data_IF_868946263111
#
_entry.id   IF_868946263111
#
_cell.length_a   1.000
_cell.length_b   1.000
_cell.length_c   1.000
_cell.angle_alpha   90.00
_cell.angle_beta   90.00
_cell.angle_gamma   90.00
#
_symmetry.space_group_name_H-M   'P 1'
#
loop_
_entity.id
_entity.type
_entity.pdbx_description
1 polymer ?
#
# COMPACT_ATOMS: atom_id res chain seq x y z
N UNK A 1 1.17 -20.99 18.55
CA UNK A 1 2.39 -21.09 17.44
C UNK A 1 3.15 -19.56 17.80
N UNK A 2 4.09 -19.88 18.42
CA UNK A 2 5.04 -18.23 18.84
C UNK A 2 5.48 -18.16 17.62
N UNK A 3 5.23 -16.98 16.84
CA UNK A 3 5.98 -16.28 15.65
C UNK A 3 7.37 -15.92 16.43
N UNK A 4 8.67 -16.44 16.30
CA UNK A 4 9.60 -15.94 16.13
C UNK A 4 10.08 -14.99 15.57
N UNK A 5 10.05 -13.71 15.99
CA UNK A 5 10.01 -12.25 15.08
C UNK A 5 11.93 -12.21 15.35
N UNK A 6 12.31 -11.92 13.82
CA UNK A 6 14.12 -12.03 14.07
C UNK A 6 14.38 -10.79 14.97
N UNK A 7 15.14 -10.91 15.90
CA UNK A 7 15.93 -10.00 16.85
C UNK A 7 16.33 -8.72 16.39
N UNK A 8 17.16 -8.79 15.07
CA UNK A 8 17.39 -7.78 14.20
C UNK A 8 16.09 -7.13 13.22
N UNK A 9 14.81 -7.13 13.38
CA UNK A 9 13.74 -6.38 12.55
C UNK A 9 13.96 -5.02 13.40
N UNK A 10 13.75 -3.64 13.07
CA UNK A 10 13.89 -2.77 12.88
C UNK A 10 12.46 -2.25 14.07
N UNK A 11 11.42 -2.90 13.28
CA UNK A 11 10.35 -2.96 14.44
C UNK A 11 10.09 -4.26 15.17
N UNK A 12 9.54 -3.91 16.37
CA UNK A 12 9.24 -5.30 17.18
C UNK A 12 8.53 -4.77 18.12
N UNK A 13 7.75 -5.46 19.47
CA UNK A 13 6.92 -5.28 19.81
C UNK A 13 6.84 -5.99 21.56
N UNK A 14 6.38 -5.24 22.52
CA UNK A 14 6.58 -5.95 23.55
C UNK A 14 5.04 -5.78 24.05
N UNK A 15 4.52 -6.91 25.63
CA UNK A 15 3.25 -7.00 25.62
C UNK A 15 2.63 -5.24 26.01
N UNK A 16 3.57 -4.09 25.95
CA UNK A 16 2.65 -2.91 26.59
C UNK A 16 2.60 -1.99 25.26
N UNK A 17 3.77 -2.16 24.00
CA UNK A 17 3.81 -1.17 22.88
C UNK A 17 5.21 -1.83 22.29
N UNK A 18 4.74 -0.99 20.80
CA UNK A 18 5.53 -1.14 19.86
C UNK A 18 6.92 -1.16 20.04
N UNK A 19 8.05 -1.42 19.61
CA UNK A 19 9.53 -0.74 19.41
C UNK A 19 9.89 -0.36 18.00
N UNK A 20 10.56 0.34 17.89
CA UNK A 20 11.45 0.95 16.82
C UNK A 20 12.55 1.28 17.00
N UNK A 21 13.73 0.34 16.62
CA UNK A 21 14.90 0.64 16.58
C UNK A 21 15.74 0.29 18.36
N UNK A 22 14.42 -0.34 19.18
CA UNK A 22 14.73 -0.77 20.44
C UNK A 22 14.20 0.48 21.30
N UNK A 23 13.54 1.76 20.92
CA UNK A 23 12.91 2.60 21.10
C UNK A 23 11.48 2.20 21.50
N UNK A 24 10.94 2.32 22.35
CA UNK A 24 9.27 2.63 22.30
C UNK A 24 8.40 3.78 21.49
N UNK A 25 7.52 2.98 20.67
CA UNK A 25 7.22 3.86 19.41
C UNK A 25 5.42 4.06 19.83
N UNK A 26 4.90 4.82 19.47
CA UNK A 26 3.60 5.03 20.15
C UNK A 26 3.28 6.08 18.36
N UNK A 27 3.17 5.30 17.22
CA UNK A 27 3.10 5.94 16.03
C UNK A 27 1.50 6.53 16.12
N UNK A 28 1.34 8.28 15.31
CA UNK A 28 0.58 8.57 15.00
C UNK A 28 0.14 8.12 13.73
N UNK A 29 -0.92 8.02 13.30
CA UNK A 29 -1.12 7.68 11.69
C UNK A 29 -2.22 8.46 11.37
N UNK A 30 -1.45 9.24 9.81
CA UNK A 30 -2.67 9.36 8.93
C UNK A 30 -2.88 8.76 7.57
N UNK A 31 -3.57 9.07 7.37
CA UNK A 31 -3.69 8.26 5.67
C UNK A 31 -3.79 9.46 4.55
N UNK A 32 -3.47 8.58 3.22
CA UNK A 32 -3.71 9.86 1.95
C UNK A 32 -3.47 8.73 0.80
N UNK A 33 -3.82 8.84 0.10
CA UNK A 33 -4.38 7.91 -1.93
C UNK A 33 -3.63 8.62 -2.16
N UNK A 34 -2.41 8.21 -2.39
CA UNK A 34 -1.82 9.11 -3.53
C UNK A 34 -1.90 9.24 -4.82
N UNK A 35 -2.87 8.20 -5.59
CA UNK A 35 -3.51 8.05 -7.20
C UNK A 35 -4.75 9.03 -7.10
N UNK A 36 -5.23 10.13 -6.24
CA UNK A 36 -5.75 10.83 -5.97
C UNK A 36 -5.22 12.48 -5.51
N UNK A 37 -4.34 12.34 -5.53
CA UNK A 37 -3.37 13.71 -5.35
C UNK A 37 -2.46 13.63 -6.09
N UNK A 38 -2.29 14.69 -7.13
CA UNK A 38 -1.30 15.02 -7.97
C UNK A 38 -0.06 15.32 -7.32
N UNK A 39 1.31 14.16 -8.16
CA UNK A 39 2.54 13.92 -7.98
C UNK A 39 3.97 14.33 -7.27
N UNK A 40 3.47 16.09 -8.25
CA UNK A 40 3.79 17.72 -7.80
C UNK A 40 3.60 18.14 -6.19
N UNK A 41 2.50 17.82 -5.83
CA UNK A 41 2.19 17.78 -4.05
C UNK A 41 2.39 16.95 -3.43
N UNK A 42 2.83 15.44 -3.36
CA UNK A 42 3.01 14.62 -2.41
C UNK A 42 3.79 14.78 -1.52
N UNK A 43 4.86 15.49 -1.67
CA UNK A 43 5.65 16.26 -0.65
C UNK A 43 5.59 17.46 0.51
N UNK A 44 4.51 18.24 -0.39
CA UNK A 44 4.13 19.27 0.49
C UNK A 44 3.13 18.46 1.45
N UNK A 45 1.94 17.76 0.88
CA UNK A 45 1.19 16.82 1.36
C UNK A 45 1.33 16.39 3.31
N UNK A 46 2.58 15.36 2.40
CA UNK A 46 3.48 14.91 3.11
C UNK A 46 4.18 15.57 4.40
N UNK A 47 4.56 16.50 4.26
CA UNK A 47 5.07 17.42 5.12
C UNK A 47 4.14 18.13 5.72
N UNK A 48 2.99 18.15 5.84
CA UNK A 48 2.01 18.79 6.50
C UNK A 48 1.43 18.46 7.14
N UNK A 49 1.57 16.78 6.75
CA UNK A 49 0.52 15.46 7.52
C UNK A 49 2.06 15.31 9.08
N UNK A 50 3.82 15.33 8.93
CA UNK A 50 4.16 15.28 9.65
C UNK A 50 4.63 16.45 10.14
N UNK A 51 4.19 18.24 10.15
CA UNK A 51 4.12 18.85 10.56
C UNK A 51 2.85 18.21 11.91
N UNK A 52 2.13 17.81 11.19
CA UNK A 52 0.58 18.30 12.29
C UNK A 52 1.03 16.82 13.27
N UNK A 53 2.06 15.98 13.59
CA UNK A 53 2.46 15.01 14.28
C UNK A 53 2.47 13.73 13.32
N UNK A 54 2.27 13.26 12.41
CA UNK A 54 2.03 12.00 11.85
C UNK A 54 3.45 11.10 12.03
N UNK A 55 3.88 10.04 12.28
CA UNK A 55 4.98 9.13 11.52
C UNK A 55 4.21 8.49 10.73
N UNK A 56 3.45 8.18 10.96
CA UNK A 56 3.16 6.89 9.80
C UNK A 56 1.99 7.14 8.73
N UNK A 57 2.04 6.88 7.75
CA UNK A 57 1.36 7.20 6.35
C UNK A 57 0.62 5.54 6.14
N UNK A 58 -1.13 5.89 6.09
CA UNK A 58 -1.81 4.95 5.73
C UNK A 58 -1.95 5.46 3.92
N UNK A 59 -1.97 4.32 2.79
CA UNK A 59 -2.04 4.15 1.91
C UNK A 59 -2.78 3.22 1.24
N UNK A 60 -3.48 3.37 0.23
CA UNK A 60 -3.86 2.20 -0.55
C UNK A 60 -2.98 2.33 -1.65
N UNK A 61 -3.20 0.93 -2.13
CA UNK A 61 -2.88 0.79 -3.96
C UNK A 61 -4.21 0.59 -4.52
N UNK A 62 -4.64 1.31 -5.20
CA UNK A 62 -6.41 1.01 -5.51
C UNK A 62 -6.36 0.13 -7.01
N UNK A 63 -6.62 -0.64 -6.95
CA UNK A 63 -6.07 -1.49 -8.24
C UNK A 63 -7.08 -0.98 -9.66
N UNK A 64 -8.00 -0.64 -9.59
CA UNK A 64 -8.58 0.42 -10.77
C UNK A 64 -8.29 1.22 -11.46
N UNK A 65 -7.00 2.21 -10.67
CA UNK A 65 -6.31 2.72 -10.95
C UNK A 65 -4.84 2.54 -11.60
N UNK A 66 -4.27 1.00 -11.55
CA UNK A 66 -3.38 0.77 -12.04
C UNK A 66 -3.47 -0.30 -13.31
N UNK A 67 -4.73 -0.93 -13.36
CA UNK A 67 -4.81 -1.48 -14.38
C UNK A 67 -6.60 -1.74 -14.46
N UNK A 68 -6.55 -0.26 -15.47
CA UNK A 68 -7.70 0.57 -16.15
C UNK A 68 -8.37 -0.83 -17.07
N UNK A 69 -7.60 -1.03 -17.89
CA UNK A 69 -7.47 -1.98 -19.00
C UNK A 69 -7.13 -3.33 -18.26
N UNK A 70 -7.63 -4.25 -18.57
CA UNK A 70 -7.36 -6.11 -18.47
C UNK A 70 -5.44 -6.24 -19.07
N UNK A 71 -4.52 -6.38 -18.56
CA UNK A 71 -3.32 -6.70 -18.42
C UNK A 71 -2.40 -5.35 -18.72
N UNK A 72 -2.81 -4.44 -19.13
CA UNK A 72 -2.22 -3.11 -19.05
C UNK A 72 -1.93 -2.07 -17.43
N UNK A 73 -0.94 -2.25 -17.40
CA UNK A 73 -0.37 -1.61 -16.09
C UNK A 73 0.47 -0.39 -16.02
N UNK A 74 -0.52 0.21 -15.30
CA UNK A 74 0.32 2.48 -15.54
C UNK A 74 0.69 2.38 -13.90
N UNK A 75 2.01 2.70 -13.79
CA UNK A 75 2.64 3.30 -12.56
C UNK A 75 3.56 4.58 -13.22
N UNK A 76 2.43 5.22 -13.61
CA UNK A 76 3.27 6.58 -13.76
C UNK A 76 2.48 8.10 -13.47
N UNK A 77 2.80 9.36 -13.25
CA UNK A 77 2.56 10.06 -13.31
C UNK A 77 1.75 10.20 -11.80
N UNK A 78 0.87 10.75 -11.40
CA UNK A 78 -0.03 10.04 -10.07
C UNK A 78 -0.26 8.93 -9.63
N UNK A 79 0.15 7.82 -10.60
CA UNK A 79 0.07 6.49 -10.00
C UNK A 79 1.35 6.16 -10.25
N UNK A 80 2.65 6.71 -10.16
CA UNK A 80 3.74 5.97 -9.36
C UNK A 80 3.97 5.90 -7.77
N UNK A 81 3.82 4.58 -7.41
CA UNK A 81 4.07 4.35 -6.38
C UNK A 81 5.18 3.99 -5.70
N UNK A 82 6.21 3.86 -6.49
CA UNK A 82 8.07 3.87 -6.53
C UNK A 82 7.68 5.11 -5.59
N UNK A 83 7.92 6.25 -6.43
CA UNK A 83 7.82 7.50 -6.49
C UNK A 83 7.57 8.33 -5.26
N UNK A 84 5.79 7.46 -4.80
CA UNK A 84 5.15 7.70 -3.47
C UNK A 84 5.98 7.55 -2.67
N UNK A 85 6.49 5.84 -2.35
CA UNK A 85 6.75 5.54 -1.25
C UNK A 85 8.65 6.34 -1.24
N UNK A 86 8.75 6.49 -2.22
CA UNK A 86 10.63 7.32 -2.41
C UNK A 86 10.04 8.87 -1.54
N UNK A 87 9.20 9.19 -2.05
CA UNK A 87 8.86 10.72 -1.14
C UNK A 87 8.32 10.46 0.31
N UNK A 88 7.65 9.62 0.93
CA UNK A 88 7.68 9.08 1.94
C UNK A 88 9.18 9.50 2.71
N UNK A 89 9.93 8.05 2.32
CA UNK A 89 11.22 7.81 2.66
C UNK A 89 11.92 9.17 3.49
N UNK A 90 11.97 10.51 1.74
CA UNK A 90 12.63 11.77 1.90
C UNK A 90 11.95 12.56 3.03
N UNK A 91 10.59 12.61 3.44
CA UNK A 91 10.21 13.74 4.66
C UNK A 91 10.00 12.21 5.65
N UNK A 92 11.02 11.21 5.66
CA UNK A 92 11.39 10.76 6.63
C UNK A 92 9.93 10.32 7.70
N UNK A 93 9.06 10.34 7.17
CA UNK A 93 8.44 9.11 7.28
C UNK A 93 7.87 7.58 7.12
N UNK A 94 7.10 6.63 7.70
CA UNK A 94 6.82 5.71 7.90
C UNK A 94 5.37 5.01 6.82
N UNK A 95 5.42 3.92 6.34
CA UNK A 95 4.43 3.94 5.26
C UNK A 95 3.60 2.58 5.64
N UNK A 96 2.39 2.46 5.87
CA UNK A 96 1.61 1.03 5.78
C UNK A 96 0.87 1.02 4.83
N UNK A 97 1.54 0.59 3.42
CA UNK A 97 0.91 -0.20 2.53
C UNK A 97 -0.20 -0.58 2.44
N UNK A 98 -1.34 -0.51 2.00
CA UNK A 98 -2.71 -1.10 2.19
C UNK A 98 -2.74 -1.37 0.85
N UNK A 99 -2.35 -3.06 0.28
CA UNK A 99 -2.09 -3.58 -0.88
C UNK A 99 -3.32 -4.02 -1.61
N UNK A 100 -4.61 -3.60 -0.31
CA UNK A 100 -5.88 -4.27 -1.29
C UNK A 100 -6.15 -5.60 -1.20
N UNK A 101 -6.73 -6.83 -2.11
CA UNK A 101 -7.35 -5.86 -3.63
C UNK A 101 -8.51 -5.32 -3.36
N UNK A 102 -9.40 -5.19 -2.21
CA UNK A 102 -10.43 -4.58 -2.16
C UNK A 102 -10.35 -3.14 -1.16
N UNK A 103 -10.22 -1.90 -1.48
CA UNK A 103 -9.64 -0.73 -0.80
C UNK A 103 -11.55 -0.18 -0.31
N UNK A 104 -11.41 -0.19 1.04
CA UNK A 104 -12.57 0.98 1.77
C UNK A 104 -12.12 2.52 1.77
N UNK A 105 -12.41 3.01 0.52
CA UNK A 105 -11.22 4.23 0.26
C UNK A 105 -12.74 4.84 -0.57
N UNK A 106 -13.84 5.13 -0.21
CA UNK A 106 -14.75 5.78 -1.46
C UNK A 106 -14.60 5.21 -2.97
N UNK A 107 -14.09 4.43 -3.70
CA UNK A 107 -13.80 3.98 -4.85
C UNK A 107 -15.30 3.16 -5.17
N UNK A 108 -15.04 2.96 -6.64
CA UNK A 108 -16.12 2.53 -7.33
C UNK A 108 -15.41 1.04 -7.46
N UNK A 109 -16.40 0.18 -7.29
CA UNK A 109 -16.09 -1.42 -7.06
C UNK A 109 -14.91 -2.08 -5.92
N UNK A 110 -15.12 -0.83 -4.94
CA UNK A 110 -14.25 -1.27 -3.74
C UNK A 110 -12.41 -0.76 -4.21
N UNK A 111 -12.72 -0.24 -5.65
CA UNK A 111 -11.22 0.11 -6.28
C UNK A 111 -10.59 -1.25 -7.27
N UNK A 112 -11.81 -2.41 -7.24
CA UNK A 112 -11.79 -3.29 -8.67
C UNK A 112 -12.05 -2.89 -9.97
N UNK A 113 -11.35 -3.75 -11.06
CA UNK A 113 -10.58 -2.86 -12.03
C UNK A 113 -12.34 -3.47 -13.01
N UNK A 114 -13.34 -2.53 -13.76
CA UNK A 114 -14.28 -2.85 -13.98
C UNK A 114 -14.55 -4.40 -15.11
N UNK A 115 -13.72 -4.22 -15.95
CA UNK A 115 -13.04 -5.76 -16.62
C UNK A 115 -13.12 -6.65 -15.23
N UNK A 116 -12.86 -6.79 -14.60
CA UNK A 116 -12.99 -7.67 -13.39
C UNK A 116 -14.01 -8.02 -12.47
N UNK A 117 -15.13 -7.22 -12.71
CA UNK A 117 -16.43 -7.12 -12.11
C UNK A 117 -17.31 -7.60 -13.11
N UNK A 118 -17.14 -7.37 -14.78
CA UNK A 118 -17.48 -8.15 -16.02
C UNK A 118 -17.51 -9.76 -15.42
N UNK A 119 -16.21 -9.95 -15.96
CA UNK A 119 -15.71 -11.09 -15.63
C UNK A 119 -17.02 -12.10 -14.47
N UNK A 120 -16.93 -10.99 -13.47
CA UNK A 120 -17.81 -11.84 -12.02
C UNK A 120 -19.17 -11.80 -12.28
N UNK A 121 -19.82 -11.01 -13.09
CA UNK A 121 -21.06 -10.97 -13.60
C UNK A 121 -21.53 -11.82 -14.85
N UNK A 122 -20.63 -12.20 -15.38
CA UNK A 122 -20.48 -13.06 -16.43
C UNK A 122 -20.41 -14.68 -16.26
N UNK A 123 -19.80 -14.93 -14.53
CA UNK A 123 -20.06 -16.08 -13.52
C UNK A 123 -18.77 -16.88 -14.36
N UNK A 124 -17.91 -15.96 -14.83
CA UNK A 124 -16.37 -16.40 -14.96
C UNK A 124 -15.14 -16.54 -13.74
N UNK A 125 -15.75 -16.26 -12.27
CA UNK A 125 -14.83 -16.15 -11.43
C UNK A 125 -15.69 -15.34 -10.17
N UNK A 126 -15.99 -15.44 -9.46
CA UNK A 126 -16.13 -15.15 -7.66
C UNK A 126 -14.80 -13.83 -7.15
N UNK A 127 -15.27 -12.85 -7.06
CA UNK A 127 -14.47 -11.67 -6.41
C UNK A 127 -14.64 -12.09 -4.81
N UNK A 128 -13.50 -11.86 -3.89
CA UNK A 128 -13.48 -11.98 -2.62
C UNK A 128 -13.68 -12.97 -2.12
N UNK A 129 -13.26 -14.07 -2.76
CA UNK A 129 -13.32 -15.55 -2.23
C UNK A 129 -11.89 -16.66 -2.62
N UNK A 130 -11.81 -17.51 -2.39
CA UNK A 130 -10.61 -18.31 -2.40
C UNK A 130 -11.29 -19.32 -4.18
N UNK A 131 -11.22 -18.25 -5.15
CA UNK A 131 -11.79 -18.77 -6.61
C UNK A 131 -10.46 -18.90 -6.81
N UNK A 132 -9.78 -20.12 -7.67
CA UNK A 132 -9.04 -20.13 -8.00
C UNK A 132 -8.78 -19.15 -9.34
N UNK A 133 -9.81 -18.82 -10.08
CA UNK A 133 -9.66 -17.69 -11.44
C UNK A 133 -8.83 -16.15 -10.63
N UNK A 134 -9.79 -15.74 -9.53
CA UNK A 134 -9.97 -14.97 -9.30
C UNK A 134 -8.17 -14.93 -8.41
N UNK A 135 -7.96 -14.82 -7.65
CA UNK A 135 -6.31 -15.41 -7.24
C UNK A 135 -5.41 -15.28 -7.98
N UNK A 136 -5.74 -15.83 -9.40
CA UNK A 136 -4.71 -15.28 -10.37
C UNK A 136 -4.67 -14.38 -10.80
N UNK A 137 -5.49 -13.71 -10.34
CA UNK A 137 -5.66 -11.99 -11.38
C UNK A 137 -4.72 -11.16 -9.93
N UNK A 138 -5.26 -11.66 -8.53
CA UNK A 138 -4.98 -11.04 -7.10
C UNK A 138 -3.13 -11.10 -7.17
N UNK A 139 -2.64 -11.93 -7.49
CA UNK A 139 -1.32 -12.64 -7.31
C UNK A 139 -0.79 -11.46 -8.70
N UNK A 140 -1.06 -11.47 -9.75
CA UNK A 140 -0.38 -10.52 -10.95
C UNK A 140 -0.54 -9.39 -10.02
N UNK A 141 -1.71 -8.77 -9.65
CA UNK A 141 -1.66 -7.63 -8.76
C UNK A 141 -0.73 -7.14 -7.84
N UNK A 142 -0.34 -8.22 -6.52
CA UNK A 142 0.47 -8.20 -5.58
C UNK A 142 1.98 -8.60 -6.17
N UNK A 143 2.17 -9.15 -7.42
CA UNK A 143 3.43 -9.03 -7.95
C UNK A 143 3.73 -7.60 -8.84
N UNK A 144 3.03 -7.13 -9.14
CA UNK A 144 3.25 -5.74 -9.96
C UNK A 144 3.34 -4.27 -8.55
N UNK A 145 2.82 -4.68 -7.68
CA UNK A 145 2.88 -3.77 -5.90
C UNK A 145 4.56 -4.33 -5.42
N UNK A 146 4.54 -5.44 -5.24
CA UNK A 146 6.05 -5.92 -5.02
C UNK A 146 7.35 -5.40 -6.08
N UNK A 147 7.01 -5.20 -7.16
CA UNK A 147 8.16 -5.12 -8.21
C UNK A 147 7.82 -3.56 -7.68
N UNK A 148 7.33 -2.57 -7.60
CA UNK A 148 7.28 -1.15 -6.90
C UNK A 148 7.73 -0.91 -5.26
N UNK A 149 7.58 -1.79 -4.50
CA UNK A 149 8.07 -1.56 -3.71
C UNK A 149 9.22 -2.53 -2.70
N UNK A 150 10.03 -3.09 -4.36
CA UNK A 150 11.45 -3.95 -3.92
C UNK A 150 12.95 -2.60 -3.78
N UNK A 151 13.06 -2.89 -2.60
CA UNK A 151 14.51 -2.18 -1.74
C UNK A 151 13.69 -1.01 -0.96
N UNK A 152 12.43 -0.90 -0.53
CA UNK A 152 11.54 0.61 0.06
C UNK A 152 11.25 -0.38 0.99
N UNK A 153 11.06 -1.90 1.43
CA UNK A 153 10.30 -2.43 3.00
C UNK A 153 11.51 -1.80 3.94
N UNK A 154 11.21 -1.82 5.37
CA UNK A 154 11.71 -1.39 6.27
C UNK A 154 13.01 -2.62 6.67
N UNK A 155 12.76 -3.67 6.18
CA UNK A 155 13.94 -4.32 5.99
C UNK A 155 15.40 -3.94 5.52
N UNK A 156 14.33 -3.04 4.02
CA UNK A 156 15.94 -2.58 3.08
C UNK A 156 15.97 -0.71 3.74
N UNK A 157 15.77 -0.82 4.78
CA UNK A 157 15.52 0.45 5.02
C UNK A 157 14.73 1.79 4.89
N UNK A 158 13.67 0.84 3.98
CA UNK A 158 12.92 1.87 3.51
C UNK A 158 11.28 2.03 4.14
N UNK A 159 10.53 2.99 4.41
CA UNK A 159 9.83 3.63 4.56
C UNK A 159 8.16 2.14 4.96
N UNK A 160 8.38 1.25 3.88
CA UNK A 160 7.49 0.42 4.42
C UNK A 160 7.34 -0.98 5.44
#
# INVERSE_FOLDING_TARGET
MRVQWNRNSKLSYTPQFLTLDNTPWFPLMGEIHYSRVSNGRWEEELYKMKAGGIDLVSAYTIWIHHEEVEGEWDFSGDRDLRKFLQTIKNCGLHCILRIGPWAHGEVRNGGFPDWLMQKEKEGQLVTRTNDPKYLRYVREFYGKIAEQARGLLLSDDGPV
#
